data_IF_027852469857
#
_entry.id   IF_027852469857
#
_cell.length_a   1.000
_cell.length_b   1.000
_cell.length_c   1.000
_cell.angle_alpha   90.00
_cell.angle_beta   90.00
_cell.angle_gamma   90.00
#
_symmetry.space_group_name_H-M   'P 1'
#
loop_
_entity.id
_entity.type
_entity.pdbx_description
1 polymer ?
#
# COMPACT_ATOMS: atom_id res chain seq x y z
N UNK A 1 -6.26 10.02 -16.39
CA UNK A 1 -7.60 10.64 -15.96
C UNK A 1 -7.83 11.82 -16.70
N UNK A 2 -6.77 12.98 -16.85
CA UNK A 2 -7.38 14.19 -17.58
C UNK A 2 -7.83 14.08 -19.06
N UNK A 3 -6.73 12.77 -19.87
CA UNK A 3 -7.08 13.00 -21.00
C UNK A 3 -7.69 11.25 -21.36
N UNK A 4 -7.93 10.32 -20.18
CA UNK A 4 -8.66 9.21 -20.76
C UNK A 4 -7.42 8.19 -21.31
N UNK A 5 -6.51 9.08 -21.78
CA UNK A 5 -5.37 7.92 -22.39
C UNK A 5 -4.14 8.08 -22.06
N UNK A 6 -3.15 7.10 -22.45
CA UNK A 6 -1.96 7.25 -21.64
C UNK A 6 -0.94 7.99 -23.33
N UNK A 7 -0.07 8.38 -22.61
CA UNK A 7 0.52 10.08 -23.14
C UNK A 7 1.53 9.61 -24.18
N UNK A 8 2.05 8.02 -24.20
CA UNK A 8 2.97 7.30 -25.34
C UNK A 8 2.14 6.02 -25.44
N UNK A 9 2.36 5.70 -26.73
CA UNK A 9 1.25 4.39 -26.85
C UNK A 9 2.15 3.97 -28.66
N UNK A 10 2.57 2.31 -28.54
CA UNK A 10 3.23 1.84 -29.34
C UNK A 10 2.38 0.18 -29.50
N UNK A 11 1.93 0.19 -30.57
CA UNK A 11 1.69 -1.55 -31.09
C UNK A 11 3.33 -2.16 -30.53
N UNK A 12 4.33 -1.96 -30.58
CA UNK A 12 5.70 -3.11 -30.12
C UNK A 12 6.01 -2.25 -28.82
N UNK A 13 6.79 -3.16 -27.80
CA UNK A 13 6.92 -2.38 -26.82
C UNK A 13 8.26 -1.83 -27.19
N UNK A 14 9.32 -2.18 -27.72
CA UNK A 14 10.74 -1.90 -27.92
C UNK A 14 10.29 -0.47 -28.53
N UNK A 15 9.38 -0.03 -29.38
CA UNK A 15 9.19 1.28 -29.77
C UNK A 15 8.32 2.36 -29.08
N UNK A 16 7.41 1.50 -28.01
CA UNK A 16 6.77 2.37 -26.70
C UNK A 16 8.24 2.92 -25.60
N UNK A 17 9.15 1.87 -25.44
CA UNK A 17 10.08 2.33 -24.68
C UNK A 17 11.09 3.91 -25.06
N UNK A 18 11.34 3.25 -26.74
CA UNK A 18 11.94 4.38 -27.61
C UNK A 18 10.83 5.77 -27.26
N UNK A 19 9.64 5.89 -27.61
CA UNK A 19 8.60 6.79 -26.88
C UNK A 19 8.91 7.65 -25.86
N UNK A 20 8.89 6.59 -24.83
CA UNK A 20 8.90 7.46 -23.58
C UNK A 20 10.48 8.23 -23.06
N UNK A 21 11.38 7.50 -23.71
CA UNK A 21 12.77 8.41 -23.85
C UNK A 21 13.11 9.61 -24.80
N UNK A 22 12.21 9.72 -26.06
CA UNK A 22 12.32 10.57 -27.06
C UNK A 22 11.24 11.02 -27.44
N UNK A 23 10.18 10.73 -27.35
CA UNK A 23 9.42 11.24 -28.08
C UNK A 23 8.56 12.60 -27.50
N UNK A 24 8.47 13.80 -28.14
CA UNK A 24 7.84 14.98 -27.74
C UNK A 24 6.58 14.29 -27.40
N UNK A 25 6.21 14.71 -25.81
CA UNK A 25 4.63 14.88 -25.61
C UNK A 25 3.39 16.16 -25.90
N UNK A 26 2.53 14.93 -26.10
CA UNK A 26 1.64 15.93 -26.90
C UNK A 26 0.25 16.37 -26.19
N UNK A 27 -0.06 17.27 -26.07
CA UNK A 27 -1.27 17.64 -24.90
C UNK A 27 -2.32 18.09 -25.87
N UNK A 28 -3.50 17.94 -25.82
CA UNK A 28 -4.45 18.80 -26.01
C UNK A 28 -4.77 20.22 -25.93
N UNK A 29 -5.43 21.01 -26.65
CA UNK A 29 -5.59 22.91 -26.46
C UNK A 29 -6.90 22.33 -25.37
N UNK A 30 -7.66 21.97 -25.05
CA UNK A 30 -8.53 22.11 -24.16
C UNK A 30 -8.52 21.94 -22.98
N UNK A 31 -7.27 21.60 -22.55
CA UNK A 31 -6.55 21.69 -21.13
C UNK A 31 -5.92 22.68 -20.57
N UNK A 32 -6.35 23.27 -19.30
CA UNK A 32 -6.28 24.33 -18.62
C UNK A 32 -4.63 24.13 -18.45
N UNK A 33 -4.12 25.79 -18.41
CA UNK A 33 -2.57 25.74 -18.53
C UNK A 33 -2.23 25.16 -17.40
N UNK A 34 -2.64 25.59 -16.32
CA UNK A 34 -2.29 25.07 -15.04
C UNK A 34 -2.09 22.91 -15.13
N UNK A 35 -2.76 22.40 -16.03
CA UNK A 35 -2.89 21.34 -16.35
C UNK A 35 -1.31 20.85 -16.95
N UNK A 36 -1.71 21.68 -18.10
CA UNK A 36 -0.44 21.51 -19.03
C UNK A 36 0.70 21.94 -18.18
N UNK A 37 1.21 22.30 -17.27
CA UNK A 37 3.18 22.75 -16.65
C UNK A 37 2.58 22.03 -15.82
N UNK A 38 1.70 21.62 -15.42
CA UNK A 38 1.78 20.30 -14.04
C UNK A 38 2.48 19.02 -14.51
N UNK A 39 1.70 18.46 -16.10
CA UNK A 39 1.99 17.09 -16.62
C UNK A 39 3.17 17.43 -17.57
N UNK A 40 3.67 17.95 -17.70
CA UNK A 40 4.87 18.71 -18.86
C UNK A 40 5.95 18.72 -17.32
N UNK A 41 6.14 19.21 -16.22
CA UNK A 41 6.74 18.97 -15.08
C UNK A 41 7.09 17.58 -14.87
N UNK A 42 6.30 17.00 -14.47
CA UNK A 42 5.97 15.91 -13.91
C UNK A 42 6.55 14.85 -15.19
N UNK A 43 6.49 14.78 -16.06
CA UNK A 43 6.97 13.86 -17.43
C UNK A 43 7.99 14.52 -17.63
N UNK A 44 9.10 15.45 -16.81
CA UNK A 44 10.52 15.96 -17.33
C UNK A 44 11.46 14.56 -17.28
N UNK A 45 11.91 14.60 -18.06
CA UNK A 45 13.35 13.30 -18.20
C UNK A 45 14.39 13.07 -17.40
N UNK A 46 14.83 14.23 -17.59
CA UNK A 46 15.61 14.65 -16.09
C UNK A 46 15.05 14.83 -14.50
N UNK A 47 15.68 13.69 -14.21
CA UNK A 47 15.30 13.65 -12.76
C UNK A 47 15.09 14.54 -11.62
N UNK A 48 16.59 15.85 -11.99
CA UNK A 48 16.63 16.56 -10.95
C UNK A 48 16.07 18.00 -11.06
N UNK A 49 15.37 18.13 -12.51
CA UNK A 49 14.60 18.97 -12.99
C UNK A 49 12.83 18.35 -12.76
N UNK A 50 13.41 17.36 -12.71
CA UNK A 50 11.21 16.79 -12.32
C UNK A 50 10.59 17.43 -10.95
N UNK A 51 9.44 17.56 -11.33
CA UNK A 51 8.76 18.29 -10.38
C UNK A 51 8.19 16.96 -9.37
N UNK A 52 8.71 17.18 -8.05
CA UNK A 52 8.47 16.12 -6.79
C UNK A 52 10.04 15.69 -6.70
N UNK A 53 10.79 15.68 -7.67
CA UNK A 53 12.36 15.39 -7.56
C UNK A 53 13.14 16.08 -6.29
N UNK A 54 14.15 15.67 -5.76
CA UNK A 54 15.15 16.24 -4.64
C UNK A 54 15.07 16.46 -3.49
N UNK A 55 15.17 17.02 -2.40
CA UNK A 55 15.23 17.42 -1.55
C UNK A 55 14.83 19.36 -1.80
N UNK A 56 13.71 19.56 -0.66
CA UNK A 56 13.86 20.59 0.18
C UNK A 56 14.58 21.16 0.22
N UNK A 57 15.38 22.58 0.13
CA UNK A 57 16.08 23.03 0.93
C UNK A 57 15.51 24.07 1.57
N UNK A 58 16.49 24.92 2.62
CA UNK A 58 16.03 26.77 2.41
C UNK A 58 16.05 27.49 1.88
N UNK A 59 16.80 27.26 1.30
CA UNK A 59 16.91 28.85 -0.05
C UNK A 59 15.75 28.25 -1.33
N UNK A 60 15.41 26.51 -1.49
CA UNK A 60 15.03 25.97 -2.95
C UNK A 60 13.67 25.22 -2.84
N UNK A 61 12.67 25.47 -2.61
CA UNK A 61 11.43 24.69 -2.80
C UNK A 61 11.68 23.66 -3.52
N UNK A 62 11.49 22.18 -3.39
CA UNK A 62 11.64 20.88 -4.64
C UNK A 62 10.95 19.97 -3.62
N UNK A 63 10.94 18.32 -4.41
CA UNK A 63 10.24 17.52 -3.91
C UNK A 63 9.21 17.88 -3.99
N UNK A 64 8.34 17.13 -2.69
CA UNK A 64 6.64 17.24 -2.51
C UNK A 64 6.65 18.29 -2.10
N UNK A 65 7.21 19.40 -1.39
CA UNK A 65 6.64 20.71 -1.16
C UNK A 65 6.19 21.47 -2.32
N UNK A 66 7.25 21.77 -3.38
CA UNK A 66 7.21 22.00 -4.53
C UNK A 66 5.80 21.46 -5.42
N UNK A 67 5.51 20.08 -5.22
CA UNK A 67 4.35 19.30 -6.08
C UNK A 67 3.15 20.16 -5.23
N UNK A 68 2.77 20.63 -3.94
CA UNK A 68 1.64 20.76 -3.30
C UNK A 68 1.88 22.44 -3.78
N UNK A 69 3.03 22.96 -4.00
CA UNK A 69 2.53 24.35 -4.12
C UNK A 69 2.28 24.81 -5.83
N UNK A 70 1.94 23.54 -6.76
CA UNK A 70 1.94 23.62 -7.89
C UNK A 70 0.51 24.80 -8.24
N UNK A 71 0.36 25.48 -8.84
CA UNK A 71 -0.95 26.55 -9.69
C UNK A 71 -2.38 25.29 -9.44
N UNK A 72 -1.96 24.17 -10.65
CA UNK A 72 -3.21 23.55 -10.46
C UNK A 72 -4.04 22.69 -8.89
N UNK A 73 -3.29 22.66 -7.99
CA UNK A 73 -3.59 22.29 -6.86
C UNK A 73 -3.82 23.76 -5.56
N UNK A 74 -4.13 25.02 -6.40
CA UNK A 74 -4.39 26.30 -5.60
C UNK A 74 -5.36 25.89 -4.82
N UNK A 75 -6.31 25.17 -5.23
CA UNK A 75 -7.98 25.30 -4.87
C UNK A 75 -7.82 23.81 -3.44
N UNK A 76 -6.69 23.12 -3.08
CA UNK A 76 -6.62 21.89 -2.41
C UNK A 76 -6.22 22.39 -0.61
N UNK A 77 -6.80 22.38 -0.29
CA UNK A 77 -6.38 22.22 1.21
C UNK A 77 -6.05 20.98 2.01
N UNK A 78 -4.30 21.00 1.87
CA UNK A 78 -3.74 19.31 1.83
C UNK A 78 -3.83 18.78 3.90
N UNK A 79 -3.94 19.32 4.62
CA UNK A 79 -4.39 19.70 5.87
C UNK A 79 -5.98 18.65 6.21
N UNK A 80 -6.91 19.59 5.55
CA UNK A 80 -8.26 19.23 5.46
C UNK A 80 -8.30 17.52 4.40
N UNK A 81 -7.58 17.20 3.27
CA UNK A 81 -7.16 16.54 2.62
C UNK A 81 -6.71 15.11 3.66
N UNK A 82 -6.09 15.42 4.18
CA UNK A 82 -5.54 14.07 5.24
C UNK A 82 -6.37 13.93 6.13
N UNK A 83 -6.77 14.50 6.84
CA UNK A 83 -7.63 14.11 7.75
C UNK A 83 -9.20 14.19 6.99
N UNK A 84 -9.63 13.80 5.86
CA UNK A 84 -10.61 13.12 5.07
C UNK A 84 -11.53 13.96 5.44
N UNK A 85 -11.51 15.46 5.78
CA UNK A 85 -12.42 16.76 5.63
C UNK A 85 -13.29 17.06 4.38
N UNK A 86 -12.36 16.70 3.17
CA UNK A 86 -12.33 16.96 1.73
C UNK A 86 -13.12 16.13 1.69
N UNK A 87 -14.84 16.40 0.83
CA UNK A 87 -15.73 15.53 0.57
C UNK A 87 -15.27 14.73 -1.33
N UNK A 88 -15.65 13.28 -1.36
CA UNK A 88 -14.74 13.61 -2.76
C UNK A 88 -15.71 13.59 -3.49
N UNK A 89 -15.00 14.15 -4.96
CA UNK A 89 -15.86 14.44 -5.90
C UNK A 89 -17.12 13.48 -6.75
N UNK A 90 -16.59 12.20 -6.51
CA UNK A 90 -17.55 11.01 -7.06
C UNK A 90 -17.64 10.00 -5.59
N UNK A 91 -18.84 9.48 -5.24
CA UNK A 91 -18.56 9.01 -3.68
C UNK A 91 -19.47 7.50 -5.25
N UNK A 92 -19.14 6.39 -5.05
CA UNK A 92 -19.46 5.00 -5.04
C UNK A 92 -20.55 4.61 -4.69
N UNK A 93 -21.64 4.08 -5.82
CA UNK A 93 -22.51 3.44 -4.66
C UNK A 93 -22.42 2.38 -4.21
N UNK A 94 -22.85 1.66 -3.06
CA UNK A 94 -22.41 0.66 -2.34
C UNK A 94 -23.68 0.38 -1.35
N UNK A 95 -24.08 -0.99 -1.89
CA UNK A 95 -25.60 -0.90 -1.26
C UNK A 95 -25.51 -1.83 0.69
N UNK A 96 -24.35 -2.51 0.96
CA UNK A 96 -24.01 -3.22 1.96
C UNK A 96 -22.62 -3.49 2.08
N UNK A 97 -22.07 -4.18 2.73
CA UNK A 97 -20.83 -4.32 3.34
C UNK A 97 -19.85 -5.38 2.53
N UNK A 98 -21.00 -6.10 1.87
CA UNK A 98 -20.33 -7.56 0.92
C UNK A 98 -20.62 -7.12 -0.29
N UNK A 99 -21.16 -5.53 -0.95
CA UNK A 99 -21.35 -5.35 -2.10
C UNK A 99 -20.17 -5.59 -3.50
N UNK A 100 -20.19 -6.74 -4.08
CA UNK A 100 -19.27 -6.18 -5.45
C UNK A 100 -19.53 -5.95 -6.46
N UNK A 101 -20.67 -4.39 -6.79
CA UNK A 101 -21.16 -4.13 -7.66
C UNK A 101 -20.24 -3.26 -8.37
N UNK A 102 -18.99 -2.56 -7.80
CA UNK A 102 -18.05 -1.48 -8.49
C UNK A 102 -16.96 -3.06 -8.95
N UNK A 103 -16.96 -3.96 -8.83
CA UNK A 103 -15.89 -5.02 -9.33
C UNK A 103 -16.25 -5.88 -10.86
N UNK A 104 -15.06 -6.04 -11.46
CA UNK A 104 -15.48 -6.79 -12.77
C UNK A 104 -15.83 -8.09 -12.38
N UNK A 105 -17.09 -8.61 -12.87
CA UNK A 105 -17.56 -9.66 -12.92
C UNK A 105 -16.77 -11.30 -12.91
N UNK A 106 -16.06 -10.59 -14.00
CA UNK A 106 -15.17 -11.70 -14.99
C UNK A 106 -13.99 -12.26 -13.64
N UNK A 107 -14.25 -11.44 -12.19
CA UNK A 107 -13.40 -11.81 -10.91
C UNK A 107 -14.56 -12.41 -10.17
N UNK A 108 -15.37 -12.02 -9.71
CA UNK A 108 -16.34 -11.96 -8.22
C UNK A 108 -17.34 -13.67 -8.83
N UNK A 109 -17.12 -14.12 -10.28
CA UNK A 109 -17.90 -15.33 -10.88
C UNK A 109 -17.04 -16.08 -10.67
N UNK A 110 -15.77 -16.14 -10.59
CA UNK A 110 -14.54 -17.25 -10.61
C UNK A 110 -15.00 -17.75 -9.06
N UNK A 111 -14.74 -19.09 -9.38
CA UNK A 111 -14.53 -19.92 -7.95
C UNK A 111 -13.59 -19.42 -7.18
N UNK A 112 -13.87 -19.10 -5.85
CA UNK A 112 -12.84 -19.34 -4.63
C UNK A 112 -11.82 -20.58 -5.02
N UNK A 113 -10.24 -20.49 -5.39
CA UNK A 113 -9.64 -21.56 -5.65
C UNK A 113 -8.88 -21.34 -4.49
N UNK A 114 -9.46 -22.26 -3.60
CA UNK A 114 -8.20 -22.30 -2.94
C UNK A 114 -7.01 -23.61 -3.42
N UNK A 115 -6.29 -23.10 -3.67
CA UNK A 115 -4.92 -23.28 -4.30
C UNK A 115 -4.47 -24.08 -3.21
N UNK A 116 -4.88 -25.39 -3.36
CA UNK A 116 -3.91 -26.24 -2.30
C UNK A 116 -2.54 -26.57 -3.42
N UNK A 117 -1.85 -25.45 -2.93
CA UNK A 117 -0.09 -25.76 -2.80
C UNK A 117 0.05 -27.22 -2.09
N UNK A 118 0.11 -27.88 -2.90
CA UNK A 118 0.82 -29.23 -2.05
C UNK A 118 2.12 -28.49 -1.04
N UNK A 119 1.94 -28.85 -0.12
CA UNK A 119 3.34 -28.28 1.01
C UNK A 119 4.72 -28.61 0.43
N UNK A 120 5.15 -27.74 -0.50
CA UNK A 120 6.61 -27.95 -0.69
C UNK A 120 6.97 -27.51 0.12
N UNK A 121 7.45 -27.71 1.55
CA UNK A 121 8.34 -28.03 2.76
C UNK A 121 9.65 -28.05 1.89
N UNK A 122 10.87 -27.30 1.20
CA UNK A 122 11.62 -26.87 1.29
C UNK A 122 12.20 -26.60 2.68
N UNK A 123 13.03 -27.42 2.85
CA UNK A 123 13.90 -27.01 4.58
C UNK A 123 14.84 -26.21 4.07
N UNK A 124 15.07 -26.09 2.50
CA UNK A 124 16.07 -25.06 2.08
C UNK A 124 15.76 -23.18 2.63
N UNK A 125 14.45 -23.16 2.87
CA UNK A 125 13.79 -21.99 2.16
C UNK A 125 13.53 -21.84 3.84
N UNK A 126 13.36 -22.00 4.57
CA UNK A 126 12.91 -22.40 5.58
C UNK A 126 13.03 -20.93 6.83
N UNK A 127 13.92 -20.28 6.29
CA UNK A 127 14.43 -18.34 6.73
C UNK A 127 13.92 -17.79 6.13
N UNK A 128 13.39 -17.82 4.56
CA UNK A 128 13.10 -16.81 3.43
C UNK A 128 12.21 -15.95 3.97
N UNK A 129 10.84 -16.31 4.51
CA UNK A 129 10.07 -15.73 5.40
C UNK A 129 10.15 -14.97 6.32
N UNK A 130 11.09 -15.08 7.52
CA UNK A 130 11.44 -15.30 8.51
C UNK A 130 11.01 -13.44 8.82
N UNK A 131 10.08 -13.05 9.68
CA UNK A 131 9.46 -11.88 9.65
C UNK A 131 8.23 -11.55 9.00
N UNK A 132 7.56 -12.19 8.43
CA UNK A 132 6.14 -11.88 7.47
C UNK A 132 5.04 -11.51 8.15
N UNK A 133 5.23 -12.58 9.25
CA UNK A 133 4.15 -12.25 10.16
C UNK A 133 4.36 -11.06 11.09
N UNK A 134 2.51 -10.22 11.14
CA UNK A 134 2.37 -9.57 11.12
C UNK A 134 1.29 -9.16 11.73
N UNK A 135 0.80 -8.62 12.76
CA UNK A 135 -0.16 -7.62 13.20
C UNK A 135 -0.22 -6.46 13.67
N UNK A 136 -1.72 -6.05 13.38
CA UNK A 136 -1.66 -4.45 13.45
C UNK A 136 -2.27 -4.22 15.62
N UNK A 137 -1.24 -3.52 15.95
CA UNK A 137 -1.60 -2.63 17.75
C UNK A 137 -2.68 -2.86 17.86
N UNK A 138 -3.53 -2.19 17.13
CA UNK A 138 -4.99 -1.96 17.21
C UNK A 138 -6.02 -2.73 17.06
N UNK A 139 -5.78 -4.22 16.25
CA UNK A 139 -6.44 -4.84 15.83
C UNK A 139 -6.63 -6.18 16.65
N UNK A 140 -5.29 -6.04 17.87
CA UNK A 140 -4.51 -6.93 19.22
C UNK A 140 -5.95 -6.56 20.48
N UNK A 141 -5.80 -5.13 20.18
CA UNK A 141 -6.79 -4.87 21.39
C UNK A 141 -8.57 -5.51 21.70
N UNK A 142 -8.35 -5.49 20.24
CA UNK A 142 -9.81 -5.59 19.97
C UNK A 142 -9.84 -7.02 19.81
N UNK A 143 -9.34 -7.45 19.78
CA UNK A 143 -9.18 -9.25 20.01
C UNK A 143 -8.87 -10.06 20.99
N UNK A 144 -8.49 -9.13 21.88
CA UNK A 144 -8.15 -9.28 23.38
C UNK A 144 -8.90 -8.98 24.17
N UNK A 145 -10.19 -7.94 23.86
CA UNK A 145 -11.03 -7.78 24.73
C UNK A 145 -12.55 -9.01 23.93
N UNK A 146 -12.47 -9.47 22.94
CA UNK A 146 -13.19 -10.50 22.06
C UNK A 146 -13.04 -11.76 22.59
N UNK A 147 -13.62 -12.19 23.53
CA UNK A 147 -13.31 -13.69 24.21
C UNK A 147 -14.08 -14.60 22.97
N UNK A 148 -14.43 -14.50 21.86
CA UNK A 148 -15.11 -15.20 20.87
C UNK A 148 -13.88 -15.33 19.40
N UNK A 149 -12.97 -14.23 19.68
CA UNK A 149 -11.77 -14.44 18.98
C UNK A 149 -11.11 -16.25 18.15
N UNK A 150 -10.98 -16.54 17.16
CA UNK A 150 -10.31 -17.23 17.10
C UNK A 150 -8.84 -17.24 17.26
N UNK A 151 -8.11 -16.64 17.76
CA UNK A 151 -6.46 -16.58 18.60
C UNK A 151 -6.60 -17.37 19.60
N UNK A 152 -6.30 -18.59 19.89
CA UNK A 152 -6.16 -19.86 20.36
C UNK A 152 -6.28 -18.52 21.89
N UNK A 153 -6.95 -19.35 22.97
CA UNK A 153 -6.57 -18.36 24.46
C UNK A 153 -5.86 -19.44 25.15
N UNK A 154 -5.95 -21.09 24.63
CA UNK A 154 -4.10 -21.54 25.34
C UNK A 154 -3.10 -21.23 25.04
N UNK A 155 -2.85 -19.78 24.08
CA UNK A 155 -1.48 -18.89 24.26
C UNK A 155 -1.17 -17.71 25.34
N UNK A 156 -2.31 -17.09 25.51
CA UNK A 156 -2.79 -16.02 26.11
C UNK A 156 -1.60 -16.23 27.87
N UNK A 157 -1.82 -17.18 28.43
CA UNK A 157 -1.17 -17.65 29.76
C UNK A 157 0.45 -17.38 29.33
N UNK A 158 0.72 -17.31 28.64
CA UNK A 158 2.28 -17.86 27.67
C UNK A 158 2.90 -15.84 27.26
N UNK A 159 2.20 -15.14 26.27
CA UNK A 159 1.89 -14.12 26.26
C UNK A 159 1.53 -12.80 27.19
N UNK A 160 1.00 -13.24 28.34
CA UNK A 160 1.02 -12.48 29.86
C UNK A 160 2.66 -12.37 30.53
N UNK A 161 3.31 -13.47 30.47
CA UNK A 161 4.02 -14.07 31.72
C UNK A 161 4.70 -13.13 30.81
N UNK A 162 5.05 -13.28 29.45
CA UNK A 162 6.31 -12.83 28.66
C UNK A 162 6.14 -11.44 28.73
N UNK A 163 5.33 -10.61 29.02
CA UNK A 163 5.09 -8.99 29.18
C UNK A 163 5.31 -8.91 30.67
N UNK A 164 5.24 -9.64 31.53
CA UNK A 164 5.60 -9.31 32.87
C UNK A 164 7.31 -9.10 33.34
N UNK A 165 7.97 -9.87 32.49
CA UNK A 165 9.79 -10.15 32.67
C UNK A 165 10.55 -8.46 32.67
N UNK A 166 9.62 -8.13 32.05
CA UNK A 166 10.95 -6.55 31.54
C UNK A 166 12.17 -6.54 30.45
N UNK A 167 11.92 -8.16 29.71
CA UNK A 167 13.46 -8.17 28.56
C UNK A 167 12.50 -7.18 27.94
N UNK A 168 13.75 -5.93 27.02
CA UNK A 168 13.37 -5.50 25.67
C UNK A 168 13.29 -6.11 24.61
N UNK A 169 11.66 -6.47 24.63
CA UNK A 169 10.73 -7.23 23.51
C UNK A 169 10.87 -6.25 22.14
N UNK A 170 11.52 -6.32 21.69
CA UNK A 170 11.24 -4.91 19.51
C UNK A 170 10.38 -5.31 19.27
N UNK A 171 9.65 -6.76 19.36
CA UNK A 171 8.07 -6.74 19.05
C UNK A 171 7.30 -7.93 19.21
N UNK A 172 6.20 -7.95 19.71
CA UNK A 172 5.15 -8.95 19.90
C UNK A 172 5.24 -10.17 19.60
N UNK A 173 5.92 -10.16 18.17
CA UNK A 173 5.55 -11.12 17.15
C UNK A 173 7.14 -12.19 17.56
N UNK A 174 7.72 -11.74 18.01
CA UNK A 174 9.01 -12.47 18.81
C UNK A 174 8.45 -13.42 19.84
N UNK A 175 7.63 -12.89 21.14
CA UNK A 175 7.13 -13.30 21.95
C UNK A 175 6.15 -14.56 21.28
N UNK A 176 5.53 -13.94 20.46
CA UNK A 176 4.40 -15.68 19.74
C UNK A 176 5.03 -16.18 19.16
N UNK A 177 6.32 -15.98 17.98
CA UNK A 177 7.26 -16.95 17.63
C UNK A 177 8.00 -18.00 18.63
N UNK A 178 8.35 -17.39 19.63
CA UNK A 178 9.35 -18.38 20.61
C UNK A 178 8.03 -19.18 21.50
N UNK A 179 6.83 -18.71 21.54
CA UNK A 179 5.43 -19.54 22.30
C UNK A 179 5.19 -20.47 21.32
N UNK A 180 4.91 -20.64 20.24
CA UNK A 180 4.91 -21.14 19.18
C UNK A 180 5.54 -22.12 19.05
N UNK A 181 7.08 -22.00 18.87
CA UNK A 181 7.95 -22.97 18.95
C UNK A 181 8.34 -23.63 20.43
N UNK A 182 7.70 -23.27 21.65
CA UNK A 182 7.93 -23.94 22.38
C UNK A 182 7.07 -24.76 22.47
N UNK A 183 5.85 -24.99 22.01
CA UNK A 183 4.80 -25.81 22.62
C UNK A 183 4.97 -26.87 21.62
N UNK A 184 5.96 -26.88 20.46
CA UNK A 184 5.85 -28.15 19.45
C UNK A 184 6.74 -28.90 20.21
N UNK A 185 7.49 -28.82 21.22
CA UNK A 185 8.77 -29.54 21.50
C UNK A 185 8.69 -30.42 22.97
N UNK A 186 6.76 -30.07 23.44
CA UNK A 186 6.47 -30.54 24.24
C UNK A 186 4.71 -31.75 24.61
N UNK A 187 5.13 -32.51 22.98
CA UNK A 187 4.24 -33.63 22.96
C UNK A 187 5.03 -34.56 22.86
N UNK A 188 4.59 -34.96 24.52
CA UNK A 188 5.26 -36.55 24.46
C UNK A 188 4.43 -37.94 23.81
N UNK A 189 5.19 -38.60 23.55
CA UNK A 189 4.58 -39.83 22.31
C UNK A 189 3.33 -40.39 23.05
#
# INVERSE_FOLDING_TARGET
MLIGSPPFRSKSPADLHKKIISAKLQLPRWLSGEAHSLIKSLLERNVSKRLGGGKSSMFVVKGVQALKRHPFFKSVNWEKAETLRVPPPRVPSVSDEVDTSNFDKKFTDMPVSDLMCEAVIVEEYGDLFRGFSFCRQDSIKEHISNPRSPINTAMLPTIAALVSDGDDMKDINDAIAIAACKQVQFRPN
#
